data_IF_671502217363
#
_entry.id   IF_671502217363
#
_cell.length_a   1.000
_cell.length_b   1.000
_cell.length_c   1.000
_cell.angle_alpha   90.00
_cell.angle_beta   90.00
_cell.angle_gamma   90.00
#
_symmetry.space_group_name_H-M   'P 1'
#
loop_
_entity.id
_entity.type
_entity.pdbx_description
1 polymer ?
#
# COMPACT_ATOMS: atom_id res chain seq x y z
N UNK A 1 -22.91 -37.50 -9.05
CA UNK A 1 -22.05 -36.79 -9.41
C UNK A 1 -20.82 -36.61 -9.20
N UNK A 2 -20.37 -36.58 -9.93
CA UNK A 2 -19.21 -36.47 -9.24
C UNK A 2 -18.69 -35.23 -10.00
N UNK A 3 -19.45 -34.34 -9.54
CA UNK A 3 -18.80 -33.19 -10.25
C UNK A 3 -17.41 -32.54 -9.75
N UNK A 4 -17.58 -31.74 -10.54
CA UNK A 4 -15.89 -30.64 -9.89
C UNK A 4 -16.57 -30.08 -8.81
N UNK A 5 -15.51 -29.82 -8.65
CA UNK A 5 -15.68 -28.91 -6.93
C UNK A 5 -16.05 -27.45 -7.86
N UNK A 6 -17.39 -26.85 -7.24
CA UNK A 6 -17.86 -25.33 -8.08
C UNK A 6 -16.24 -24.86 -7.75
N UNK A 7 -16.02 -23.71 -8.68
CA UNK A 7 -14.77 -22.69 -8.93
C UNK A 7 -15.14 -22.03 -7.99
N UNK A 8 -13.55 -22.28 -7.09
CA UNK A 8 -13.68 -20.70 -5.50
C UNK A 8 -12.88 -19.68 -6.49
N UNK A 9 -12.85 -18.34 -6.21
CA UNK A 9 -12.26 -17.22 -6.48
C UNK A 9 -11.15 -17.43 -6.00
N UNK A 10 -10.34 -16.92 -6.72
CA UNK A 10 -8.71 -17.24 -6.49
C UNK A 10 -7.91 -15.78 -6.69
N UNK A 11 -7.35 -14.50 -6.04
CA UNK A 11 -7.11 -13.46 -6.08
C UNK A 11 -5.55 -13.13 -5.98
N UNK A 12 -4.92 -12.12 -6.15
CA UNK A 12 -3.55 -11.62 -6.10
C UNK A 12 -3.94 -10.95 -5.08
N UNK A 13 -2.89 -11.17 -4.24
CA UNK A 13 -2.64 -10.05 -2.93
C UNK A 13 -1.45 -9.42 -3.08
N UNK A 14 -1.65 -7.87 -2.70
CA UNK A 14 -0.05 -7.15 -2.25
C UNK A 14 -0.96 -6.19 -1.41
N UNK A 15 0.14 -6.05 -0.59
CA UNK A 15 0.22 -4.80 1.22
C UNK A 15 1.10 -3.94 0.40
N UNK A 16 0.48 -2.71 1.31
CA UNK A 16 1.00 -1.31 0.73
C UNK A 16 0.97 -0.50 2.36
N UNK A 17 2.42 0.02 2.81
CA UNK A 17 2.13 0.77 3.88
C UNK A 17 1.97 1.98 3.65
N UNK A 18 1.31 3.20 4.25
CA UNK A 18 0.97 4.38 4.34
C UNK A 18 2.19 4.72 5.64
N UNK A 19 3.27 5.51 5.44
CA UNK A 19 3.44 6.19 6.44
C UNK A 19 3.22 7.69 6.56
N UNK A 20 3.43 8.60 7.44
CA UNK A 20 2.99 9.76 7.50
C UNK A 20 4.57 10.67 8.05
N UNK A 21 5.10 11.79 7.97
CA UNK A 21 5.41 12.75 8.42
C UNK A 21 4.78 13.68 9.62
N UNK A 22 5.25 14.34 10.40
CA UNK A 22 4.43 15.14 11.67
C UNK A 22 3.73 15.90 11.23
N UNK A 23 4.03 16.30 9.63
CA UNK A 23 2.46 17.16 9.14
C UNK A 23 1.17 16.48 8.68
N UNK A 24 1.68 15.31 8.47
CA UNK A 24 0.38 14.38 8.28
C UNK A 24 0.32 14.01 6.63
N UNK A 25 1.50 14.23 5.83
CA UNK A 25 1.83 14.12 4.45
C UNK A 25 2.34 12.38 4.34
N UNK A 26 2.19 12.12 3.30
CA UNK A 26 2.10 10.72 3.42
C UNK A 26 3.51 10.20 2.63
N UNK A 27 3.99 9.03 2.50
CA UNK A 27 5.53 8.92 2.13
C UNK A 27 4.68 8.37 0.84
N UNK A 28 5.67 8.68 -0.16
CA UNK A 28 5.42 7.80 -1.63
C UNK A 28 6.95 7.62 -2.05
N UNK A 29 6.33 6.56 -3.18
CA UNK A 29 8.27 6.25 -3.44
C UNK A 29 7.57 6.09 -5.16
N UNK A 30 9.15 6.50 -5.86
CA UNK A 30 9.14 6.31 -7.08
C UNK A 30 9.58 5.20 -7.90
N UNK A 31 9.08 4.07 -8.57
CA UNK A 31 9.55 3.25 -9.17
C UNK A 31 10.38 3.54 -10.12
N UNK A 32 11.53 3.04 -10.33
CA UNK A 32 12.75 3.02 -11.48
C UNK A 32 12.45 2.50 -12.97
N UNK A 33 10.94 1.15 -13.07
CA UNK A 33 10.53 0.88 -14.03
C UNK A 33 9.40 1.28 -14.83
N UNK A 34 8.97 2.24 -14.38
CA UNK A 34 7.39 2.90 -15.19
C UNK A 34 7.40 4.62 -13.94
N UNK A 35 6.72 5.32 -15.20
CA UNK A 35 6.43 6.89 -14.77
C UNK A 35 5.63 6.46 -13.50
N UNK A 36 5.14 7.64 -12.98
CA UNK A 36 4.24 7.98 -11.75
C UNK A 36 4.80 7.57 -9.83
N UNK A 37 4.19 7.81 -9.63
CA UNK A 37 4.59 7.21 -7.76
C UNK A 37 3.71 6.32 -6.97
N UNK A 38 3.84 5.66 -6.51
CA UNK A 38 3.18 4.62 -5.75
C UNK A 38 3.54 4.79 -4.14
N UNK A 39 2.78 3.63 -2.76
CA UNK A 39 3.18 3.49 -2.19
C UNK A 39 4.12 2.88 -1.85
N UNK A 40 4.58 2.45 -0.40
CA UNK A 40 5.68 1.32 -0.50
C UNK A 40 4.63 0.19 -0.71
N UNK A 41 5.69 -1.21 -0.73
CA UNK A 41 4.72 -2.71 -0.39
C UNK A 41 4.65 -3.22 -2.15
N UNK A 42 4.16 -4.31 -1.86
CA UNK A 42 4.26 -5.54 -3.52
C UNK A 42 3.37 -6.35 -3.01
N UNK A 43 3.78 -7.72 -3.98
CA UNK A 43 2.55 -8.72 -4.11
C UNK A 43 2.87 -9.56 -2.47
N UNK A 44 1.82 -10.16 -2.22
CA UNK A 44 2.00 -11.18 -1.18
C UNK A 44 2.66 -12.55 -2.04
N UNK A 45 3.98 -12.95 -1.20
CA UNK A 45 4.19 -14.26 -1.77
C UNK A 45 3.54 -15.69 -0.91
N UNK A 46 3.75 -16.72 -2.25
CA UNK A 46 2.89 -17.78 -1.36
C UNK A 46 3.48 -18.46 -0.22
N UNK A 47 2.46 -18.85 1.65
CA UNK A 47 2.49 -18.61 2.30
C UNK A 47 3.21 -17.45 3.05
N UNK A 48 3.15 -16.72 2.59
CA UNK A 48 3.37 -15.35 3.59
C UNK A 48 2.22 -14.50 4.05
N UNK A 49 1.90 -13.80 5.12
CA UNK A 49 0.82 -12.95 5.06
C UNK A 49 0.96 -11.65 5.00
N UNK A 50 -0.40 -11.30 4.64
CA UNK A 50 -0.14 -9.91 4.33
C UNK A 50 1.14 -8.77 4.85
N UNK A 51 1.12 -9.13 5.72
CA UNK A 51 1.40 -7.96 7.15
C UNK A 51 3.07 -8.15 7.18
N UNK A 52 3.48 -9.61 6.58
CA UNK A 52 4.73 -10.09 6.39
C UNK A 52 5.24 -9.88 5.24
N UNK A 53 4.67 -9.36 4.18
CA UNK A 53 4.63 -8.98 2.91
C UNK A 53 5.34 -7.68 2.84
N UNK A 54 4.04 -6.89 3.55
CA UNK A 54 4.00 -5.44 3.65
C UNK A 54 5.79 -5.17 4.26
N UNK A 55 5.97 -5.62 5.45
CA UNK A 55 7.64 -5.75 6.45
C UNK A 55 8.70 -5.84 5.54
N UNK A 56 8.22 -6.88 4.80
CA UNK A 56 9.45 -7.58 3.91
C UNK A 56 9.81 -5.93 2.45
N UNK A 57 8.86 -5.69 1.89
CA UNK A 57 8.28 -4.89 0.60
C UNK A 57 9.02 -3.65 1.47
N UNK A 58 9.14 -3.17 2.30
CA UNK A 58 9.42 -1.99 2.83
C UNK A 58 10.86 -1.98 2.91
N UNK A 59 11.52 -3.55 3.85
CA UNK A 59 12.77 -3.48 4.00
C UNK A 59 13.75 -3.70 2.76
N UNK A 60 12.95 -4.02 1.68
CA UNK A 60 13.64 -4.07 0.63
C UNK A 60 13.75 -3.05 -0.42
N UNK A 61 12.75 -2.39 -0.12
CA UNK A 61 12.61 -0.83 -1.08
C UNK A 61 13.61 0.12 -0.34
N UNK A 62 13.38 0.21 0.80
CA UNK A 62 13.55 1.43 1.56
C UNK A 62 14.47 1.78 2.52
N UNK A 63 15.24 0.11 2.97
CA UNK A 63 16.32 0.10 3.95
C UNK A 63 15.92 -0.19 5.55
N UNK A 64 14.26 0.31 5.45
CA UNK A 64 14.21 -0.03 6.96
C UNK A 64 13.25 -0.92 7.20
N UNK A 65 13.44 -1.27 8.52
CA UNK A 65 11.87 -2.14 9.11
C UNK A 65 11.42 -1.55 10.56
N UNK A 66 10.52 -1.64 9.91
CA UNK A 66 8.98 -0.40 10.62
C UNK A 66 8.03 -1.94 11.13
N UNK A 67 7.26 -1.48 12.72
CA UNK A 67 6.36 -2.14 13.27
C UNK A 67 5.12 -1.37 12.31
N UNK A 68 4.21 -2.65 11.86
CA UNK A 68 2.96 -1.97 11.13
C UNK A 68 2.05 -2.23 12.47
N UNK A 69 0.98 -0.70 12.55
CA UNK A 69 -0.04 -0.65 13.07
C UNK A 69 -1.23 -0.95 12.15
N UNK A 70 -2.39 -0.68 12.51
CA UNK A 70 -3.70 -1.50 12.02
C UNK A 70 -4.10 -1.28 10.58
N UNK A 71 -4.26 -2.12 10.14
CA UNK A 71 -5.01 -2.36 8.72
C UNK A 71 -6.16 -1.45 8.63
N UNK A 72 -5.79 -0.73 7.56
CA UNK A 72 -6.68 0.63 7.43
C UNK A 72 -7.90 0.30 6.37
N UNK A 73 -7.23 -0.46 4.78
CA UNK A 73 -7.84 -0.54 3.82
C UNK A 73 -8.01 -2.09 2.88
N UNK A 74 -9.37 -2.55 3.23
CA UNK A 74 -8.81 -3.97 2.44
C UNK A 74 -9.51 -3.10 0.54
N UNK A 75 -9.27 -3.21 -0.18
CA UNK A 75 -9.75 -3.02 -1.72
C UNK A 75 -9.73 -4.09 -2.49
N UNK A 76 -11.04 -4.20 -2.84
CA UNK A 76 -11.47 -5.12 -4.39
C UNK A 76 -11.14 -4.54 -4.97
N UNK A 77 -10.03 -4.90 -6.16
CA UNK A 77 -9.84 -4.01 -7.07
C UNK A 77 -9.48 -5.14 -8.34
N UNK A 78 -10.03 -5.52 -8.84
CA UNK A 78 -9.32 -6.54 -10.14
C UNK A 78 -9.21 -5.69 -11.38
N UNK A 79 -8.34 -6.74 -12.14
CA UNK A 79 -7.78 -5.92 -13.18
C UNK A 79 -7.10 -6.33 -14.09
N UNK A 80 -8.11 -6.08 -15.36
CA UNK A 80 -8.26 -7.34 -16.52
C UNK A 80 -8.35 -8.53 -15.90
N UNK A 81 -8.17 -10.11 -16.25
CA UNK A 81 -8.76 -10.73 -15.71
C UNK A 81 -8.11 -11.49 -14.10
N UNK A 82 -7.48 -10.63 -13.86
CA UNK A 82 -6.93 -11.11 -12.67
C UNK A 82 -7.97 -10.47 -11.28
N UNK A 83 -8.69 -11.15 -10.73
CA UNK A 83 -9.41 -10.69 -9.41
C UNK A 83 -7.56 -10.20 -8.36
N UNK A 84 -7.98 -8.91 -7.64
CA UNK A 84 -7.03 -8.47 -6.70
C UNK A 84 -7.58 -8.17 -5.31
N UNK A 85 -6.88 -8.41 -4.77
CA UNK A 85 -6.93 -7.64 -2.90
C UNK A 85 -5.96 -6.92 -3.02
N UNK A 86 -6.07 -5.48 -2.82
CA UNK A 86 -4.80 -4.61 -1.93
C UNK A 86 -5.17 -4.07 -0.63
N UNK A 87 -4.03 -4.59 0.08
CA UNK A 87 -4.37 -3.96 1.52
C UNK A 87 -3.34 -3.18 1.77
N UNK A 88 -3.40 -2.36 2.39
CA UNK A 88 -3.14 -1.00 3.27
C UNK A 88 -3.41 -0.95 4.80
N UNK A 89 -1.77 -1.16 5.29
CA UNK A 89 -1.24 -0.91 6.90
C UNK A 89 -0.88 0.52 7.20
N UNK A 90 -1.29 0.76 8.54
CA UNK A 90 -0.50 2.00 9.05
C UNK A 90 0.50 1.85 9.68
N UNK A 91 1.53 2.85 8.75
CA UNK A 91 3.05 3.00 9.06
C UNK A 91 3.46 3.86 10.39
N UNK A 92 2.04 4.31 10.56
CA UNK A 92 2.51 5.52 11.73
C UNK A 92 3.48 6.72 11.50
N UNK A 93 3.65 7.66 12.15
CA UNK A 93 4.25 8.82 12.15
C UNK A 93 5.75 8.71 12.03
N UNK A 94 6.37 9.27 10.86
CA UNK A 94 8.14 8.84 11.07
C UNK A 94 8.64 10.23 11.21
N UNK A 95 9.33 9.87 12.12
CA UNK A 95 9.66 11.32 13.15
C UNK A 95 11.46 12.50 12.35
N UNK A 96 12.11 12.50 12.72
CA UNK A 96 13.38 13.45 11.89
C UNK A 96 13.96 12.15 11.33
N UNK A 97 14.70 11.30 12.21
CA UNK A 97 15.58 10.40 12.56
C UNK A 97 15.17 8.98 11.99
N UNK A 98 14.13 8.95 11.66
CA UNK A 98 13.82 7.47 11.11
C UNK A 98 13.31 7.70 9.69
N UNK A 99 12.92 9.19 8.93
CA UNK A 99 13.05 9.81 7.93
C UNK A 99 14.20 9.80 7.47
N UNK A 100 15.17 10.22 7.98
CA UNK A 100 16.90 10.03 7.81
C UNK A 100 17.65 8.90 7.61
N UNK A 101 16.71 7.88 8.03
CA UNK A 101 17.39 6.16 7.69
C UNK A 101 16.48 5.92 6.58
N UNK A 102 15.26 6.58 6.00
CA UNK A 102 15.42 5.94 4.82
C UNK A 102 16.21 5.94 3.11
N UNK A 103 16.50 4.58 3.08
CA UNK A 103 17.12 4.58 1.66
C UNK A 103 16.48 4.04 0.56
N UNK A 104 16.04 4.87 -0.17
CA UNK A 104 15.32 3.81 -1.54
C UNK A 104 16.53 3.11 -2.12
N UNK A 105 16.40 1.84 -2.48
CA UNK A 105 17.43 0.56 -2.77
C UNK A 105 17.86 0.61 -4.68
N UNK A 106 17.08 1.92 -4.99
CA UNK A 106 18.21 2.61 -6.59
C UNK A 106 18.00 1.36 -7.46
N UNK A 107 17.24 0.33 -7.33
CA UNK A 107 17.21 -1.03 -7.89
C UNK A 107 15.80 -0.86 -8.47
N UNK A 108 14.68 -0.69 -7.59
CA UNK A 108 13.26 -0.62 -7.73
C UNK A 108 12.59 0.66 -7.74
N UNK A 109 13.23 1.17 -6.40
CA UNK A 109 12.69 2.63 -5.94
C UNK A 109 13.81 3.23 -6.50
N UNK A 110 13.77 4.67 -7.13
CA UNK A 110 15.02 5.21 -6.88
C UNK A 110 14.35 6.60 -6.40
N UNK A 111 13.62 6.59 -5.30
CA UNK A 111 13.19 8.10 -4.73
C UNK A 111 12.04 7.84 -3.97
N UNK A 112 12.24 8.79 -3.23
CA UNK A 112 10.98 8.55 -1.79
C UNK A 112 11.10 10.03 -1.32
N UNK A 113 9.34 10.71 -1.54
CA UNK A 113 8.90 11.89 -1.01
C UNK A 113 7.71 11.54 -0.10
N UNK A 114 6.91 12.59 0.90
CA UNK A 114 6.63 12.79 1.71
C UNK A 114 5.44 13.36 0.68
N UNK A 115 4.27 13.52 0.76
CA UNK A 115 3.11 14.82 -0.15
C UNK A 115 1.96 14.51 0.36
N UNK A 116 1.48 15.84 0.46
CA UNK A 116 0.57 16.51 1.15
C UNK A 116 -0.96 15.26 0.48
N UNK A 117 -1.96 15.37 0.91
CA UNK A 117 -3.10 14.48 0.53
C UNK A 117 -4.06 15.17 -0.70
N UNK A 118 -3.78 16.41 -0.59
CA UNK A 118 -4.19 17.42 -2.08
C UNK A 118 -3.63 17.00 -3.40
N UNK A 119 -2.33 16.57 -3.20
CA UNK A 119 -1.92 15.92 -4.21
C UNK A 119 -2.02 14.96 -4.85
N UNK A 120 -2.50 13.93 -4.01
CA UNK A 120 -2.47 12.47 -4.57
C UNK A 120 -2.98 12.27 -5.63
N UNK A 121 -4.34 13.52 -5.90
CA UNK A 121 -4.83 12.80 -7.21
C UNK A 121 -4.33 13.48 -8.45
N UNK A 122 -3.14 13.84 -8.27
CA UNK A 122 -1.70 14.22 -9.31
C UNK A 122 -0.83 13.09 -9.82
N UNK A 123 -0.48 12.71 -8.63
CA UNK A 123 0.67 11.70 -8.42
C UNK A 123 0.41 10.71 -8.56
N UNK A 124 -0.78 9.65 -8.62
CA UNK A 124 -1.30 8.61 -8.43
C UNK A 124 -2.28 8.23 -9.69
N UNK A 125 -2.51 6.90 -10.22
CA UNK A 125 -3.67 6.80 -10.95
C UNK A 125 -4.69 6.67 -9.80
N UNK A 126 -5.51 7.05 -10.75
CA UNK A 126 -7.06 7.45 -9.93
C UNK A 126 -7.86 6.58 -9.21
N UNK A 127 -7.34 4.97 -8.88
CA UNK A 127 -7.57 4.22 -8.17
C UNK A 127 -7.04 4.34 -7.07
N UNK A 128 -5.41 4.64 -6.79
CA UNK A 128 -4.82 4.00 -5.86
C UNK A 128 -4.46 5.61 -5.30
N UNK A 129 -4.72 6.67 -5.90
CA UNK A 129 -5.56 7.66 -5.31
C UNK A 129 -6.84 7.62 -4.01
N UNK A 130 -7.84 7.07 -4.51
CA UNK A 130 -8.76 6.56 -3.86
C UNK A 130 -8.63 6.21 -3.11
N UNK A 131 -7.77 5.06 -2.98
CA UNK A 131 -7.43 4.11 -1.69
C UNK A 131 -6.67 4.62 -0.55
N UNK A 132 -5.74 5.43 -1.21
CA UNK A 132 -4.79 5.99 -0.31
C UNK A 132 -5.19 7.13 0.85
N UNK A 133 -6.25 7.78 -0.24
CA UNK A 133 -7.47 8.99 0.70
C UNK A 133 -7.76 8.51 1.50
N UNK A 134 -8.48 7.14 0.82
CA UNK A 134 -9.92 6.48 1.98
C UNK A 134 -8.74 5.69 3.36
N UNK A 135 -7.06 5.15 3.21
CA UNK A 135 -6.47 4.84 4.09
C UNK A 135 -6.37 6.18 5.53
N UNK A 136 -6.79 7.08 4.83
CA UNK A 136 -6.13 8.39 5.23
C UNK A 136 -7.30 8.69 6.28
N UNK A 137 -8.69 8.86 5.63
CA UNK A 137 -9.36 8.93 6.70
C UNK A 137 -10.20 7.88 7.20
N UNK A 138 -9.54 6.38 7.38
CA UNK A 138 -10.25 5.44 8.08
C UNK A 138 -8.63 5.60 8.99
N UNK A 139 -7.63 5.94 8.79
CA UNK A 139 -6.70 5.90 9.94
C UNK A 139 -6.88 7.22 11.14
N UNK A 140 -7.64 8.04 10.74
CA UNK A 140 -8.25 9.12 10.81
C UNK A 140 -9.61 9.08 11.99
N UNK A 141 -10.31 8.29 11.46
CA UNK A 141 -11.88 7.65 12.51
C UNK A 141 -11.33 6.73 13.65
N UNK A 142 -9.82 5.95 12.84
CA UNK A 142 -9.84 4.78 13.91
C UNK A 142 -10.51 3.41 13.34
N UNK A 143 -10.63 3.31 11.90
CA UNK A 143 -11.49 1.93 11.26
C UNK A 143 -10.15 1.42 10.40
N UNK A 144 -11.24 0.36 9.97
CA UNK A 144 -10.64 -0.20 9.21
C UNK A 144 -11.97 -0.32 8.00
N UNK A 145 -11.80 0.23 6.64
CA UNK A 145 -12.46 0.60 5.36
C UNK A 145 -12.66 -0.74 4.53
N UNK A 146 -13.36 -1.33 4.31
CA UNK A 146 -13.76 -2.33 2.84
C UNK A 146 -13.94 -1.40 1.55
N UNK A 147 -12.95 -1.36 0.37
CA UNK A 147 -13.70 -1.13 -0.65
C UNK A 147 -13.65 -1.34 -1.74
N UNK A 148 -14.34 -1.13 -3.16
CA UNK A 148 -14.15 -1.82 -3.80
C UNK A 148 -13.94 -0.64 -5.10
N UNK A 149 -12.79 -1.17 -5.97
CA UNK A 149 -12.13 -0.14 -7.18
C UNK A 149 -11.92 1.48 -6.54
N UNK A 150 -11.29 1.32 -5.01
CA UNK A 150 -10.94 2.34 -4.14
C UNK A 150 -12.19 3.06 -3.60
N UNK A 151 -13.58 2.41 -4.02
CA UNK A 151 -14.59 3.48 -3.54
C UNK A 151 -15.06 2.58 -2.31
N UNK A 152 -16.21 3.42 -1.07
CA UNK A 152 -16.54 2.51 -0.01
C UNK A 152 -17.84 2.20 -0.67
N UNK A 153 -17.84 0.92 -0.35
CA UNK A 153 -19.52 0.50 -0.67
C UNK A 153 -20.53 0.91 0.27
#
# INVERSE_FOLDING_TARGET
>A
VTGEPEPIARALLAAGVLFFDPEGRVLLVKPTYKDGWEVPGGHVLPGESPSAAAVREVAEELGVTAPLGPLLVVDWAPMGPEDRVLLLFDGGVLDDAQQARLSPDGVEIGEAAFRPAGQLGELLPARLARRVLAGIAARAAGRTDYLEHGVRG
#
